data_IF_776899156470
#
_entry.id   IF_776899156470
#
_cell.length_a   1.000
_cell.length_b   1.000
_cell.length_c   1.000
_cell.angle_alpha   90.00
_cell.angle_beta   90.00
_cell.angle_gamma   90.00
#
_symmetry.space_group_name_H-M   'P 1'
#
loop_
_entity.id
_entity.type
_entity.pdbx_description
1 polymer ?
#
# COMPACT_ATOMS: atom_id res chain seq x y z
N UNK A 1 18.54 55.20 26.84
CA UNK A 1 18.30 54.08 26.63
C UNK A 1 19.45 53.98 25.79
N UNK A 2 20.67 53.80 26.53
CA UNK A 2 22.29 53.33 26.13
C UNK A 2 22.58 52.67 24.77
N UNK A 3 22.50 53.14 23.59
CA UNK A 3 22.69 52.06 22.82
C UNK A 3 24.56 51.70 23.23
N UNK A 4 24.27 50.10 23.61
CA UNK A 4 25.40 49.55 24.20
C UNK A 4 26.97 49.64 23.15
N UNK A 5 28.01 49.86 23.31
CA UNK A 5 29.15 49.83 22.75
C UNK A 5 28.96 49.26 22.27
N UNK A 6 29.26 49.54 20.29
CA UNK A 6 29.10 48.77 19.71
C UNK A 6 31.27 48.61 19.62
N UNK A 7 31.21 47.29 19.30
CA UNK A 7 32.85 46.62 19.46
C UNK A 7 32.46 45.64 18.08
N UNK A 8 33.61 46.77 16.76
CA UNK A 8 34.16 46.20 15.91
C UNK A 8 34.89 44.71 15.67
N UNK A 9 35.62 44.85 16.74
CA UNK A 9 36.38 43.08 17.41
C UNK A 9 35.17 41.81 18.12
N UNK A 10 33.86 42.72 18.34
CA UNK A 10 33.24 41.51 19.09
C UNK A 10 32.26 41.00 17.50
N UNK A 11 31.95 42.01 16.39
CA UNK A 11 31.14 41.76 15.51
C UNK A 11 31.97 40.83 14.33
N UNK A 12 33.31 41.11 14.33
CA UNK A 12 35.02 40.23 13.29
C UNK A 12 34.40 39.03 14.10
N UNK A 13 34.53 38.44 15.71
CA UNK A 13 34.34 37.55 16.19
C UNK A 13 33.31 36.69 15.51
N UNK A 14 31.72 37.43 15.83
CA UNK A 14 30.68 36.62 15.73
C UNK A 14 30.66 36.64 14.02
N UNK A 15 30.94 37.08 13.01
CA UNK A 15 31.03 37.17 11.83
C UNK A 15 31.77 35.49 11.09
N UNK A 16 33.06 35.39 11.89
CA UNK A 16 34.08 34.22 11.95
C UNK A 16 33.32 33.16 12.43
N UNK A 17 32.81 33.33 13.79
CA UNK A 17 31.97 32.19 14.13
C UNK A 17 30.84 31.58 13.17
N UNK A 18 30.36 32.94 12.39
CA UNK A 18 28.98 31.79 11.33
C UNK A 18 29.91 31.61 10.45
N UNK A 19 30.81 31.66 9.64
CA UNK A 19 31.68 30.94 8.98
C UNK A 19 32.01 29.82 9.33
N UNK A 20 32.50 29.42 10.49
CA UNK A 20 32.87 28.45 10.82
C UNK A 20 31.86 27.37 10.92
N UNK A 21 30.84 28.24 11.81
CA UNK A 21 29.60 27.25 11.89
C UNK A 21 29.27 26.36 10.11
N UNK A 22 29.00 27.57 9.13
CA UNK A 22 29.01 27.32 7.76
C UNK A 22 29.84 26.00 7.32
N UNK A 23 30.91 26.66 7.63
CA UNK A 23 31.79 25.23 7.47
C UNK A 23 31.42 23.68 7.67
N UNK A 24 31.48 23.94 8.99
CA UNK A 24 31.19 23.08 9.91
C UNK A 24 29.80 21.90 9.24
N UNK A 25 28.33 22.71 9.30
CA UNK A 25 27.39 22.19 8.59
C UNK A 25 28.20 21.75 6.88
N UNK A 26 28.78 22.55 6.53
CA UNK A 26 28.76 21.66 5.21
C UNK A 26 29.34 20.76 4.83
N UNK A 27 30.78 20.27 5.77
CA UNK A 27 31.25 18.99 6.12
C UNK A 27 30.58 18.33 6.82
N UNK A 28 29.32 18.80 7.69
CA UNK A 28 28.91 17.47 7.93
C UNK A 28 27.89 16.83 6.73
N UNK A 29 27.26 17.79 6.46
CA UNK A 29 26.48 17.26 5.28
C UNK A 29 27.04 16.60 4.23
N UNK A 30 28.31 16.80 3.76
CA UNK A 30 28.88 16.46 2.97
C UNK A 30 29.39 14.69 3.32
N UNK A 31 29.83 14.77 4.54
CA UNK A 31 30.08 13.58 4.79
C UNK A 31 28.89 12.57 5.50
N UNK A 32 28.01 12.88 5.36
CA UNK A 32 26.23 12.25 5.39
C UNK A 32 26.18 11.98 4.24
N UNK A 33 26.28 13.19 3.22
CA UNK A 33 26.52 12.26 1.75
C UNK A 33 27.28 11.69 1.29
N UNK A 34 28.28 11.44 1.45
CA UNK A 34 29.59 10.02 1.45
C UNK A 34 29.00 9.22 1.69
N UNK A 35 28.64 8.83 3.24
CA UNK A 35 28.27 7.74 4.17
C UNK A 35 27.11 7.30 3.66
N UNK A 36 25.77 7.70 3.15
CA UNK A 36 24.60 7.41 2.61
C UNK A 36 24.59 6.76 0.90
N UNK A 37 26.20 7.64 0.42
CA UNK A 37 25.66 7.05 -0.75
C UNK A 37 26.24 5.37 -1.10
N UNK A 38 27.30 4.92 -0.04
CA UNK A 38 27.74 3.54 0.33
C UNK A 38 26.86 2.73 0.72
N UNK A 39 25.78 3.38 1.63
CA UNK A 39 24.79 2.15 2.17
C UNK A 39 23.69 1.72 0.88
N UNK A 40 23.45 0.42 0.95
CA UNK A 40 21.98 -0.02 0.80
C UNK A 40 20.43 0.61 0.85
N UNK A 41 20.09 1.34 0.38
CA UNK A 41 18.74 1.64 0.81
C UNK A 41 17.75 0.87 0.99
N UNK A 42 17.62 -0.59 0.44
CA UNK A 42 16.94 -1.92 1.18
C UNK A 42 17.08 -1.88 2.69
N UNK A 43 18.18 -2.38 2.57
CA UNK A 43 18.84 -2.98 4.18
C UNK A 43 18.57 -1.90 4.82
N UNK A 44 18.54 -0.47 4.74
CA UNK A 44 18.54 0.46 6.11
C UNK A 44 16.93 0.57 6.25
N UNK A 45 16.00 0.79 5.33
CA UNK A 45 14.41 0.35 5.27
C UNK A 45 13.94 -0.98 5.83
N UNK A 46 14.31 -2.15 5.58
CA UNK A 46 14.32 -3.66 6.31
C UNK A 46 14.56 -3.65 7.89
N UNK A 47 15.80 -2.47 8.30
CA UNK A 47 16.28 -2.33 9.43
C UNK A 47 14.86 -1.52 10.30
N UNK A 48 14.71 -0.56 9.47
CA UNK A 48 13.53 0.55 10.27
C UNK A 48 12.65 -0.99 10.44
N UNK A 49 11.90 -1.33 9.66
CA UNK A 49 10.72 -2.08 9.66
C UNK A 49 11.02 -3.00 11.01
N UNK A 50 12.03 -3.70 10.85
CA UNK A 50 12.37 -4.78 11.60
C UNK A 50 12.17 -3.86 13.47
N UNK A 51 12.87 -2.90 13.63
CA UNK A 51 12.93 -1.78 14.65
C UNK A 51 11.24 -1.52 14.96
N UNK A 52 11.07 -1.22 14.31
CA UNK A 52 9.36 -0.39 14.32
C UNK A 52 8.48 -1.84 14.69
N UNK A 53 8.77 -3.12 14.10
CA UNK A 53 7.99 -3.90 14.46
C UNK A 53 7.96 -4.69 15.95
N UNK A 54 9.02 -4.42 16.49
CA UNK A 54 9.68 -5.34 18.03
C UNK A 54 8.84 -4.01 19.08
N UNK A 55 7.99 -4.96 19.57
CA UNK A 55 7.48 -4.31 20.88
C UNK A 55 7.98 -3.67 21.66
N UNK A 56 8.97 -4.41 21.87
CA UNK A 56 10.05 -3.81 23.75
C UNK A 56 11.06 -3.61 23.05
N UNK A 57 11.20 -1.98 23.05
CA UNK A 57 12.48 -1.22 22.69
C UNK A 57 13.28 -0.17 23.69
N UNK A 58 14.33 -0.78 23.50
CA UNK A 58 14.93 0.31 24.82
C UNK A 58 15.82 1.20 23.95
N UNK A 59 15.87 2.57 25.34
CA UNK A 59 16.12 3.84 24.84
C UNK A 59 16.95 4.16 23.74
N UNK A 60 18.03 2.90 23.77
CA UNK A 60 18.86 3.03 22.34
C UNK A 60 18.50 2.58 21.07
N UNK A 61 17.37 1.68 21.26
CA UNK A 61 16.79 1.34 19.64
C UNK A 61 15.91 2.60 19.68
N UNK A 62 15.39 2.94 20.58
CA UNK A 62 14.50 4.62 20.20
C UNK A 62 15.64 5.46 19.93
N UNK A 63 16.72 5.81 19.94
CA UNK A 63 17.68 6.55 19.40
C UNK A 63 17.88 5.65 17.96
N UNK A 64 18.20 5.09 18.10
CA UNK A 64 18.92 4.29 16.42
C UNK A 64 17.60 4.61 15.93
N UNK A 65 16.11 4.28 16.10
CA UNK A 65 15.37 4.61 14.87
C UNK A 65 14.75 5.48 14.48
N UNK A 66 15.68 6.86 15.28
CA UNK A 66 15.34 7.98 14.73
C UNK A 66 16.40 8.31 14.08
N UNK A 67 17.67 7.67 14.65
CA UNK A 67 18.90 8.22 13.50
C UNK A 67 18.42 7.43 12.10
N UNK A 68 17.69 6.04 12.23
CA UNK A 68 17.65 5.55 10.48
C UNK A 68 16.63 5.97 9.81
N UNK A 69 15.59 6.33 10.45
CA UNK A 69 14.62 7.48 9.96
C UNK A 69 15.70 8.55 9.49
N UNK A 70 16.08 9.34 10.26
CA UNK A 70 16.83 10.70 9.72
C UNK A 70 17.35 10.13 8.57
N UNK A 71 18.33 9.42 8.50
CA UNK A 71 19.03 8.80 7.28
C UNK A 71 17.80 8.57 6.19
N UNK A 72 17.00 7.92 6.08
CA UNK A 72 16.22 7.50 5.18
C UNK A 72 15.79 9.14 4.83
N UNK A 73 14.97 9.39 5.25
CA UNK A 73 14.52 11.49 4.89
C UNK A 73 15.54 11.70 4.34
N UNK A 74 16.78 11.62 4.41
CA UNK A 74 17.92 12.43 4.05
C UNK A 74 18.22 11.68 2.56
N UNK A 75 18.25 10.84 2.60
CA UNK A 75 18.01 9.48 1.22
C UNK A 75 17.48 9.90 0.49
N UNK A 76 15.57 10.27 0.47
CA UNK A 76 14.37 10.74 -0.12
C UNK A 76 14.72 12.09 -0.33
N UNK A 77 15.02 13.11 0.11
CA UNK A 77 15.51 14.01 0.07
C UNK A 77 16.21 14.77 -0.77
N UNK A 78 17.69 14.21 -0.74
CA UNK A 78 18.84 14.13 -1.93
C UNK A 78 18.47 13.18 -2.40
N UNK A 79 17.57 12.57 -3.73
CA UNK A 79 17.30 11.93 -4.46
C UNK A 79 18.85 10.76 -4.50
N UNK A 80 18.96 10.01 -3.59
CA UNK A 80 19.99 8.87 -3.43
C UNK A 80 19.22 7.98 -3.95
N UNK A 81 20.15 7.37 -4.57
CA UNK A 81 19.49 5.71 -5.07
C UNK A 81 18.33 5.78 -5.81
N UNK A 82 17.99 6.75 -6.31
CA UNK A 82 15.94 6.64 -7.06
C UNK A 82 15.95 5.28 -7.50
N UNK A 83 17.24 4.82 -8.57
CA UNK A 83 16.95 3.71 -9.52
C UNK A 83 16.75 2.75 -8.30
N UNK A 84 17.06 2.19 -7.44
CA UNK A 84 16.91 1.14 -6.01
C UNK A 84 15.41 1.55 -5.62
N UNK A 85 14.83 2.72 -5.01
CA UNK A 85 14.00 3.16 -4.01
C UNK A 85 12.71 3.15 -4.85
N UNK A 86 12.82 4.00 -5.75
CA UNK A 86 11.24 3.71 -6.71
C UNK A 86 10.76 2.76 -6.82
N UNK A 87 11.17 1.47 -7.33
CA UNK A 87 11.11 0.34 -7.80
C UNK A 87 10.60 -0.25 -6.32
N UNK A 88 11.32 -0.40 -5.59
CA UNK A 88 11.22 -0.91 -4.10
C UNK A 88 9.98 -0.15 -3.59
N UNK A 89 9.51 1.01 -3.77
CA UNK A 89 8.52 1.55 -3.11
C UNK A 89 7.15 1.08 -3.73
N UNK A 90 7.08 1.23 -5.29
CA UNK A 90 5.99 0.57 -5.81
C UNK A 90 5.99 -0.66 -5.43
N UNK A 91 7.00 -1.45 -5.33
CA UNK A 91 6.54 -3.10 -5.23
C UNK A 91 5.76 -3.41 -3.85
N UNK A 92 6.78 -2.15 -2.64
CA UNK A 92 5.92 -2.76 -1.24
C UNK A 92 4.50 -2.33 -1.12
N UNK A 93 4.41 -0.96 -1.81
CA UNK A 93 2.71 -0.37 -2.20
C UNK A 93 1.51 -1.33 -2.99
N UNK A 94 1.94 -1.75 -4.29
CA UNK A 94 1.78 -3.09 -5.02
C UNK A 94 1.35 -4.17 -4.07
N UNK A 95 1.98 -4.73 -2.69
CA UNK A 95 1.99 -5.71 -2.07
C UNK A 95 1.26 -5.48 -0.86
N UNK A 96 1.22 -4.22 -0.71
CA UNK A 96 0.18 -3.99 0.79
C UNK A 96 -1.44 -3.59 -0.15
N UNK A 97 -1.64 -2.95 -1.52
CA UNK A 97 -3.09 -2.61 -2.08
C UNK A 97 -3.30 -4.44 -2.63
N UNK A 98 -2.74 -5.51 -3.06
CA UNK A 98 -3.11 -6.49 -2.85
C UNK A 98 -3.25 -7.75 -1.93
N UNK A 99 -2.93 -6.91 -0.48
CA UNK A 99 -3.06 -7.68 0.88
C UNK A 99 -4.53 -6.96 1.20
N UNK A 100 -4.77 -5.38 0.89
CA UNK A 100 -5.56 -5.11 1.11
C UNK A 100 -6.79 -5.45 0.34
N UNK A 101 -6.52 -5.56 -0.81
CA UNK A 101 -7.84 -6.38 -2.13
C UNK A 101 -8.17 -7.59 -1.10
N UNK A 102 -7.12 -8.38 -0.82
CA UNK A 102 -7.22 -9.66 -0.25
C UNK A 102 -8.38 -10.29 0.66
N UNK A 103 -8.44 -9.08 1.61
CA UNK A 103 -8.64 -9.12 3.14
C UNK A 103 -10.14 -8.46 3.13
N UNK A 104 -10.47 -7.67 1.87
CA UNK A 104 -11.77 -7.06 1.11
C UNK A 104 -12.78 -7.93 1.04
N UNK A 105 -12.26 -8.83 -0.15
CA UNK A 105 -12.50 -10.26 -0.19
C UNK A 105 -13.92 -11.11 0.28
N UNK A 106 -14.36 -11.09 0.42
CA UNK A 106 -15.67 -11.96 1.04
C UNK A 106 -15.82 -13.59 0.82
N UNK A 107 -15.00 -14.53 1.34
CA UNK A 107 -14.67 -15.71 0.89
C UNK A 107 -15.33 -16.73 2.15
N UNK A 108 -15.76 -17.73 1.56
CA UNK A 108 -16.13 -18.93 2.78
C UNK A 108 -16.99 -18.10 3.32
N UNK A 109 -16.99 -18.92 4.84
CA UNK A 109 -18.40 -18.33 4.99
C UNK A 109 -18.67 -16.83 5.52
N UNK A 110 -17.65 -16.05 4.96
CA UNK A 110 -17.87 -14.58 5.06
C UNK A 110 -18.38 -14.63 3.38
N UNK A 111 -18.67 -14.95 2.79
CA UNK A 111 -19.05 -14.82 1.21
C UNK A 111 -20.41 -14.18 0.82
N UNK A 112 -21.14 -13.73 -0.25
CA UNK A 112 -22.25 -13.65 -0.25
C UNK A 112 -23.08 -14.94 -0.19
N UNK A 113 -22.72 -16.04 -0.69
CA UNK A 113 -23.35 -16.98 -0.83
C UNK A 113 -23.50 -18.00 0.53
N UNK A 114 -22.50 -17.64 1.21
CA UNK A 114 -22.87 -18.20 2.84
C UNK A 114 -23.44 -17.48 3.86
N UNK A 115 -23.98 -15.95 3.18
CA UNK A 115 -24.31 -15.10 4.58
C UNK A 115 -25.65 -15.51 4.24
N UNK A 116 -26.74 -15.42 5.43
CA UNK A 116 -28.18 -15.87 5.28
C UNK A 116 -28.71 -14.17 5.00
N UNK A 117 -28.17 -13.46 5.46
CA UNK A 117 -28.60 -11.92 4.89
C UNK A 117 -28.39 -11.59 3.34
N UNK A 118 -27.52 -12.21 3.24
CA UNK A 118 -27.03 -11.59 1.47
C UNK A 118 -27.78 -12.95 0.53
N UNK A 119 -27.79 -13.77 0.71
CA UNK A 119 -28.63 -15.19 0.46
C UNK A 119 -29.72 -15.62 1.04
N UNK A 120 -31.15 -14.60 0.88
CA UNK A 120 -31.62 -15.35 1.60
C UNK A 120 -32.59 -16.37 1.15
N UNK A 121 -31.98 -16.92 -0.07
CA UNK A 121 -32.65 -18.40 -0.77
C UNK A 121 -31.89 -19.24 -0.99
N UNK A 122 -30.41 -18.83 -0.50
CA UNK A 122 -29.68 -19.95 -0.69
C UNK A 122 -29.61 -20.97 0.68
N UNK A 123 -29.90 -22.45 0.55
CA UNK A 123 -29.26 -23.64 1.69
C UNK A 123 -28.27 -23.15 1.95
N UNK A 124 -27.54 -22.30 2.73
CA UNK A 124 -26.69 -22.53 3.66
C UNK A 124 -26.42 -23.45 4.54
N UNK A 125 -25.57 -24.38 4.10
CA UNK A 125 -25.58 -25.62 5.27
C UNK A 125 -24.74 -25.10 6.60
N UNK A 126 -25.76 -25.23 8.01
CA UNK A 126 -25.50 -24.70 8.87
C UNK A 126 -24.41 -25.55 9.67
N UNK A 127 -23.11 -25.16 10.39
CA UNK A 127 -22.19 -25.85 11.03
C UNK A 127 -22.77 -26.38 11.83
N UNK A 128 -24.03 -26.22 12.54
CA UNK A 128 -24.69 -26.97 13.64
C UNK A 128 -25.45 -27.85 13.44
N UNK A 129 -25.76 -28.50 11.93
CA UNK A 129 -26.81 -28.98 11.50
C UNK A 129 -25.67 -29.93 10.86
N UNK A 130 -24.78 -30.18 10.73
CA UNK A 130 -23.62 -31.05 10.29
C UNK A 130 -23.80 -32.50 11.63
N UNK A 131 -23.57 -33.69 10.96
CA UNK A 131 -24.01 -34.89 11.51
C UNK A 131 -22.91 -35.25 12.22
N UNK A 132 -21.89 -34.68 11.34
CA UNK A 132 -20.51 -34.86 12.34
C UNK A 132 -19.66 -32.95 12.27
N UNK A 133 -19.40 -33.03 14.00
CA UNK A 133 -18.45 -32.04 14.09
C UNK A 133 -17.24 -31.47 13.43
N UNK A 134 -17.12 -30.74 12.35
CA UNK A 134 -15.72 -30.18 12.38
C UNK A 134 -14.93 -30.25 12.94
N UNK A 135 -13.95 -30.86 13.66
CA UNK A 135 -12.85 -30.48 14.56
C UNK A 135 -12.36 -29.69 13.84
N UNK A 136 -11.45 -29.09 12.82
CA UNK A 136 -11.01 -27.87 12.53
C UNK A 136 -11.88 -27.28 11.30
N UNK A 137 -12.08 -25.83 11.54
CA UNK A 137 -12.31 -25.17 10.46
C UNK A 137 -11.69 -25.15 9.30
N UNK A 138 -12.52 -25.87 8.21
CA UNK A 138 -11.74 -25.80 6.78
C UNK A 138 -10.90 -24.48 6.22
N UNK A 139 -9.47 -24.54 6.08
CA UNK A 139 -8.92 -23.12 5.51
C UNK A 139 -9.56 -23.38 4.12
N UNK A 140 -9.85 -22.21 3.66
CA UNK A 140 -10.28 -21.88 2.27
C UNK A 140 -9.28 -21.32 1.43
N UNK A 141 -8.69 -22.52 1.09
CA UNK A 141 -7.58 -22.18 0.05
C UNK A 141 -8.00 -22.33 -1.36
N UNK A 142 -7.83 -21.29 -2.22
CA UNK A 142 -8.55 -20.87 -2.84
C UNK A 142 -7.66 -20.87 -4.26
N UNK A 143 -5.88 -21.37 -3.81
CA UNK A 143 -4.99 -21.82 -4.58
C UNK A 143 -5.05 -23.18 -5.01
N UNK A 144 -5.17 -23.44 -6.26
CA UNK A 144 -5.09 -25.24 -6.49
C UNK A 144 -4.35 -25.26 -5.64
N UNK A 145 -4.54 -27.05 -5.55
CA UNK A 145 -3.70 -27.89 -4.90
C UNK A 145 -2.49 -27.67 -5.90
N UNK A 146 -1.21 -27.88 -5.56
CA UNK A 146 0.30 -27.53 -6.11
C UNK A 146 0.18 -29.48 -6.46
N UNK A 147 0.45 -29.80 -7.47
CA UNK A 147 0.79 -31.30 -8.35
C UNK A 147 1.32 -32.03 -7.33
N UNK A 148 2.37 -31.61 -6.64
CA UNK A 148 3.04 -32.51 -5.20
C UNK A 148 1.92 -32.50 -4.22
N UNK A 149 0.79 -31.84 -3.67
CA UNK A 149 0.09 -31.96 -2.64
C UNK A 149 -1.02 -33.11 -2.89
N UNK A 150 -1.79 -33.15 -4.42
CA UNK A 150 -2.56 -34.54 -4.57
C UNK A 150 -1.89 -35.35 -4.76
N UNK A 151 -2.50 -36.00 -3.42
CA UNK A 151 -1.95 -37.56 -2.89
C UNK A 151 -2.60 -38.09 -4.05
N UNK A 152 -1.52 -38.98 -4.95
CA UNK A 152 -2.02 -39.99 -5.88
C UNK A 152 -2.85 -41.17 -5.22
N UNK A 153 -4.28 -41.45 -5.19
CA UNK A 153 -4.44 -42.67 -4.87
C UNK A 153 -3.80 -44.28 -5.55
N UNK A 154 -3.93 -45.14 -5.42
CA UNK A 154 -3.86 -46.70 -5.57
C UNK A 154 -4.73 -46.46 -6.48
N UNK A 155 -4.81 -47.41 -7.91
CA UNK A 155 -6.38 -48.01 -8.57
C UNK A 155 -6.83 -48.86 -7.81
N UNK A 156 -7.92 -48.63 -7.69
CA UNK A 156 -8.85 -49.61 -6.62
C UNK A 156 -8.96 -51.07 -7.60
N UNK A 157 -7.95 -52.39 -7.12
CA UNK A 157 -7.72 -53.72 -7.74
C UNK A 157 -8.97 -54.51 -8.17
N UNK A 158 -10.86 -53.89 -7.79
CA UNK A 158 -11.33 -54.66 -8.38
C UNK A 158 -11.46 -53.72 -9.83
N UNK A 159 -11.12 -52.85 -9.99
CA UNK A 159 -11.40 -51.77 -11.71
C UNK A 159 -10.46 -52.84 -12.86
N UNK A 160 -9.44 -53.29 -12.01
CA UNK A 160 -8.55 -54.32 -13.06
C UNK A 160 -9.29 -55.61 -13.17
N UNK A 161 -10.09 -56.17 -12.52
CA UNK A 161 -10.49 -57.50 -12.47
C UNK A 161 -12.04 -57.49 -13.45
N UNK A 162 -12.28 -55.94 -13.44
CA UNK A 162 -13.69 -55.83 -13.77
C UNK A 162 -13.43 -55.59 -15.58
N UNK A 163 -11.81 -55.44 -16.26
CA UNK A 163 -11.78 -54.98 -17.34
C UNK A 163 -12.51 -53.68 -17.71
N UNK A 164 -12.51 -52.81 -16.97
CA UNK A 164 -13.19 -51.59 -18.10
C UNK A 164 -12.13 -50.99 -18.69
N UNK A 165 -12.42 -50.65 -19.85
CA UNK A 165 -11.82 -49.98 -20.56
C UNK A 165 -12.01 -48.45 -20.85
N UNK A 166 -11.22 -47.51 -20.39
CA UNK A 166 -11.50 -46.66 -20.57
C UNK A 166 -12.14 -45.93 -22.33
N UNK A 167 -13.10 -45.06 -22.46
CA UNK A 167 -13.14 -44.72 -23.74
C UNK A 167 -12.24 -44.17 -24.19
N UNK A 168 -11.92 -44.47 -25.56
CA UNK A 168 -10.69 -43.22 -26.12
C UNK A 168 -11.04 -42.25 -26.32
N UNK A 169 -10.19 -40.61 -25.78
CA UNK A 169 -10.36 -39.67 -26.16
C UNK A 169 -9.69 -38.53 -24.56
N UNK A 170 -9.68 -37.66 -24.73
CA UNK A 170 -9.19 -36.52 -23.38
C UNK A 170 -10.57 -36.67 -22.27
N UNK A 171 -10.18 -37.05 -21.03
CA UNK A 171 -11.02 -37.10 -20.32
C UNK A 171 -12.04 -35.64 -20.37
N UNK A 172 -13.66 -35.59 -20.12
CA UNK A 172 -14.23 -35.13 -20.34
C UNK A 172 -13.75 -33.48 -19.12
N UNK A 173 -13.29 -32.00 -19.81
CA UNK A 173 -13.15 -31.08 -19.32
C UNK A 173 -14.19 -30.05 -18.90
N UNK A 174 -14.14 -30.22 -17.69
CA UNK A 174 -15.86 -29.22 -17.36
C UNK A 174 -15.14 -27.97 -17.84
N UNK A 175 -15.86 -27.14 -18.63
CA UNK A 175 -15.56 -26.27 -18.93
C UNK A 175 -16.13 -25.13 -18.16
N UNK A 176 -15.35 -24.14 -17.62
CA UNK A 176 -15.83 -23.49 -16.19
C UNK A 176 -16.32 -21.99 -16.71
N UNK A 177 -16.76 -21.94 -17.62
CA UNK A 177 -17.61 -21.02 -18.61
C UNK A 177 -18.84 -21.09 -18.92
N UNK A 178 -20.02 -20.32 -18.56
CA UNK A 178 -21.50 -21.04 -18.60
C UNK A 178 -21.35 -20.07 -19.87
N UNK A 179 -21.54 -20.87 -21.33
CA UNK A 179 -21.79 -20.29 -22.89
C UNK A 179 -22.67 -19.76 -22.73
N UNK A 180 -23.97 -19.31 -22.21
CA UNK A 180 -25.11 -19.32 -22.27
C UNK A 180 -25.56 -17.81 -21.75
N UNK A 181 -24.26 -16.92 -21.35
CA UNK A 181 -24.49 -15.53 -20.71
C UNK A 181 -24.40 -14.74 -21.13
N UNK A 182 -23.94 -14.53 -22.73
CA UNK A 182 -23.58 -13.28 -23.65
C UNK A 182 -24.80 -13.28 -24.31
N UNK A 183 -25.80 -12.61 -23.77
CA UNK A 183 -26.26 -11.44 -23.78
C UNK A 183 -25.73 -10.56 -25.03
N UNK A 184 -26.34 -10.90 -27.16
CA UNK A 184 -25.29 -10.25 -27.76
C UNK A 184 -25.96 -8.68 -27.54
N UNK A 185 -25.45 -7.22 -27.41
CA UNK A 185 -25.84 -5.85 -26.92
C UNK A 185 -26.04 -6.10 -28.95
N UNK A 186 -27.47 -5.79 -28.86
CA UNK A 186 -27.90 -5.46 -30.17
C UNK A 186 -28.01 -4.15 -29.92
N UNK A 187 -26.54 -4.02 -31.12
CA UNK A 187 -26.95 -2.48 -31.27
C UNK A 187 -27.75 -2.03 -32.02
N UNK A 188 -28.86 -1.27 -32.07
CA UNK A 188 -29.71 -0.55 -32.45
C UNK A 188 -29.35 0.45 -32.49
N UNK A 189 -29.09 1.27 -33.68
CA UNK A 189 -29.30 2.59 -34.19
C UNK A 189 -30.73 2.77 -34.53
N UNK A 190 -31.79 3.61 -33.91
CA UNK A 190 -32.63 4.63 -33.91
C UNK A 190 -33.29 4.55 -35.65
N UNK A 191 -34.50 4.88 -35.53
CA UNK A 191 -35.05 6.36 -35.02
C UNK A 191 -36.35 6.50 -34.69
N UNK A 192 -36.77 8.05 -33.76
CA UNK A 192 -37.68 8.20 -33.46
C UNK A 192 -39.10 7.94 -33.83
N UNK A 193 -40.14 8.24 -33.07
CA UNK A 193 -41.74 8.85 -32.72
C UNK A 193 -42.25 8.10 -31.91
N UNK A 194 -43.16 9.13 -31.42
CA UNK A 194 -43.69 9.26 -30.14
C UNK A 194 -44.48 8.58 -29.94
N UNK A 195 -45.43 7.94 -28.81
CA UNK A 195 -46.73 8.32 -28.33
C UNK A 195 -46.76 7.62 -26.59
N UNK A 196 -47.63 8.22 -25.48
CA UNK A 196 -48.26 8.21 -24.72
C UNK A 196 -47.50 7.33 -23.06
N UNK A 197 -47.13 7.83 -22.17
CA UNK A 197 -47.55 7.88 -20.87
C UNK A 197 -48.37 6.87 -20.80
N UNK A 198 -48.20 6.40 -19.32
CA UNK A 198 -49.03 6.39 -18.22
C UNK A 198 -47.82 5.47 -16.98
N UNK A 199 -48.11 6.74 -15.98
CA UNK A 199 -47.71 6.93 -13.88
C UNK A 199 -47.21 5.19 -13.61
N UNK A 200 -46.54 5.84 -12.45
CA UNK A 200 -46.90 5.41 -11.41
C UNK A 200 -45.53 6.02 -10.33
N UNK A 201 -45.82 8.01 -9.80
CA UNK A 201 -45.21 7.67 -8.65
C UNK A 201 -44.08 7.67 -7.96
N UNK A 202 -43.18 8.40 -7.50
CA UNK A 202 -42.74 9.57 -6.64
C UNK A 202 -43.13 8.65 -5.01
N UNK A 203 -41.60 8.46 -5.15
CA UNK A 203 -41.41 9.08 -3.03
C UNK A 203 -39.83 9.55 -3.19
N UNK A 204 -39.76 10.88 -3.09
CA UNK A 204 -38.31 11.74 -2.45
C UNK A 204 -38.97 11.43 -0.82
N UNK A 205 -37.73 11.40 -0.33
CA UNK A 205 -37.64 11.43 0.70
C UNK A 205 -36.11 12.35 0.82
N UNK A 206 -36.66 13.51 0.91
CA UNK A 206 -35.55 14.54 1.26
C UNK A 206 -35.32 14.52 3.10
N UNK A 207 -34.55 14.43 3.81
CA UNK A 207 -34.13 15.53 4.72
C UNK A 207 -33.07 15.02 5.85
N UNK A 208 -31.87 15.49 5.96
CA UNK A 208 -30.94 16.41 6.82
C UNK A 208 -30.57 15.23 8.22
N UNK A 209 -29.23 15.22 8.59
CA UNK A 209 -28.35 16.19 8.94
C UNK A 209 -26.76 15.67 9.06
N UNK A 210 -26.17 16.83 8.39
CA UNK A 210 -24.89 16.11 8.47
C UNK A 210 -23.91 17.06 9.22
N UNK A 211 -23.75 16.83 10.77
CA UNK A 211 -23.22 17.67 11.32
C UNK A 211 -21.40 17.91 10.90
N UNK A 212 -20.96 19.09 10.07
CA UNK A 212 -19.83 19.05 10.04
C UNK A 212 -19.43 20.35 11.22
N UNK A 213 -18.77 19.71 12.44
CA UNK A 213 -18.07 20.44 13.44
C UNK A 213 -16.66 21.11 12.56
N UNK A 214 -16.97 22.51 12.63
CA UNK A 214 -15.78 23.36 12.43
C UNK A 214 -15.08 23.31 14.06
N UNK A 215 -13.28 23.07 13.75
CA UNK A 215 -12.59 23.08 15.03
C UNK A 215 -11.59 23.83 14.05
N UNK A 216 -11.56 24.83 13.81
CA UNK A 216 -10.15 25.45 13.74
C UNK A 216 -9.75 25.63 15.01
N UNK A 217 -7.68 26.27 14.71
CA UNK A 217 -7.37 25.81 15.74
C UNK A 217 -6.57 25.16 16.25
N UNK A 218 -5.60 24.91 15.98
CA UNK A 218 -4.09 24.27 17.25
C UNK A 218 -2.94 25.11 15.88
N UNK A 219 -2.74 25.87 17.08
CA UNK A 219 -1.24 26.73 16.62
C UNK A 219 0.07 25.62 16.68
N UNK A 220 0.37 25.73 15.30
CA UNK A 220 1.96 24.81 15.33
C UNK A 220 2.91 25.48 14.81
N UNK A 221 3.77 25.91 16.02
CA UNK A 221 4.99 26.56 15.98
C UNK A 221 5.79 25.72 15.14
N UNK A 222 5.64 25.60 14.18
CA UNK A 222 6.88 24.78 12.94
C UNK A 222 7.43 26.07 13.07
N UNK A 223 8.52 26.25 13.27
CA UNK A 223 10.09 27.06 12.77
C UNK A 223 10.14 26.68 11.13
N UNK A 224 9.97 27.80 10.57
CA UNK A 224 9.77 27.59 8.62
C UNK A 224 11.22 27.49 8.89
N UNK A 225 11.71 26.76 8.29
CA UNK A 225 13.37 27.17 7.67
C UNK A 225 13.28 28.06 6.08
N UNK A 226 13.40 29.51 6.98
CA UNK A 226 13.14 30.35 5.75
C UNK A 226 14.45 30.13 4.64
N UNK A 227 13.93 29.53 3.36
CA UNK A 227 14.54 29.17 2.27
C UNK A 227 14.79 30.19 1.30
N UNK A 228 15.51 31.46 2.06
CA UNK A 228 16.41 33.04 1.13
C UNK A 228 17.25 32.54 2.20
N UNK A 229 18.51 31.82 1.38
CA UNK A 229 19.67 31.93 1.15
C UNK A 229 19.91 32.22 -0.31
N UNK A 230 20.34 34.17 -0.77
CA UNK A 230 20.78 34.40 -1.57
C UNK A 230 21.51 33.46 -2.14
N UNK A 231 21.15 33.27 -3.68
CA UNK A 231 22.38 32.55 -4.65
C UNK A 231 23.53 33.61 -4.70
N UNK A 232 24.58 33.33 -4.70
CA UNK A 232 25.80 34.04 -4.80
C UNK A 232 25.87 34.54 -5.93
N UNK A 233 25.99 35.91 -6.28
CA UNK A 233 26.23 36.19 -7.55
C UNK A 233 27.63 35.48 -8.44
N UNK A 234 28.60 34.55 -7.86
CA UNK A 234 29.66 33.84 -8.63
C UNK A 234 29.48 32.82 -9.11
N UNK A 235 28.56 32.10 -8.74
CA UNK A 235 27.85 30.89 -9.76
C UNK A 235 26.75 30.77 -11.08
N UNK A 236 26.56 32.16 -11.59
CA UNK A 236 25.86 32.73 -12.46
C UNK A 236 26.96 32.46 -13.90
N UNK A 237 28.05 32.66 -13.52
CA UNK A 237 29.42 32.41 -14.68
C UNK A 237 29.44 31.28 -15.27
N UNK A 238 28.94 30.09 -14.65
CA UNK A 238 29.44 28.81 -14.43
C UNK A 238 28.45 28.22 -15.24
N UNK A 239 27.18 28.68 -15.64
CA UNK A 239 26.21 27.59 -16.23
C UNK A 239 25.59 28.08 -17.66
N UNK A 240 26.17 29.58 -18.07
CA UNK A 240 26.13 30.68 -19.17
C UNK A 240 26.92 30.25 -20.23
N UNK A 241 28.19 29.35 -19.72
CA UNK A 241 29.50 29.19 -20.06
C UNK A 241 29.94 27.76 -21.09
N UNK A 242 28.50 26.75 -20.90
CA UNK A 242 28.74 25.27 -21.51
C UNK A 242 27.57 25.32 -22.47
#
# INVERSE_FOLDING_TARGET
MIRGNYSLAAEFKKNELKQQHKIQQRQKRQHQLTKLNSVDPIRLYRQIELLEANPQKDQKDHKKLKQLKSDWDFIVKNKLHTSKIEPFLKKIESDKDAKRKAEKKLWGAKSVYFNPELNPLGKVPNAENLTYKVLTPLKNDTKPLKAHSSKKYEKDPLIDTLGVVLPPGEPPMFYKEVFNTKKAIRSQKRPVEDDQEQNSKKLRHDDFHNQLSDSEDINDDNEEYSANNALAPEEEAYWNAK
#
